data_IF_575623590525
#
_entry.id   IF_575623590525
#
_cell.length_a   1.000
_cell.length_b   1.000
_cell.length_c   1.000
_cell.angle_alpha   90.00
_cell.angle_beta   90.00
_cell.angle_gamma   90.00
#
_symmetry.space_group_name_H-M   'P 1'
#
loop_
_entity.id
_entity.type
_entity.pdbx_description
1 polymer ?
#
# COMPACT_ATOMS: atom_id res chain seq x y z
N UNK A 1 0.35 -16.80 -3.52
CA UNK A 1 0.73 -16.19 -2.77
C UNK A 1 0.90 -14.85 -3.16
N UNK A 2 0.58 -13.29 -3.06
CA UNK A 2 0.77 -12.31 -3.64
C UNK A 2 2.04 -11.89 -3.02
N UNK A 3 3.17 -11.39 -3.92
CA UNK A 3 4.92 -11.61 -3.25
C UNK A 3 4.56 -9.89 -2.87
N UNK A 4 5.09 -9.72 -1.45
CA UNK A 4 5.23 -7.99 -0.63
C UNK A 4 6.46 -8.12 -0.21
N UNK A 5 7.52 -8.82 -1.25
CA UNK A 5 8.93 -8.51 -0.62
C UNK A 5 9.42 -7.35 -1.14
N UNK A 6 8.87 -6.68 -2.33
CA UNK A 6 9.30 -5.78 -2.96
C UNK A 6 8.33 -4.65 -2.42
N UNK A 7 7.75 -4.51 -1.08
CA UNK A 7 6.70 -3.13 -1.46
C UNK A 7 7.13 -2.49 0.51
N UNK A 8 6.52 -1.77 0.86
CA UNK A 8 6.34 -1.37 1.89
C UNK A 8 4.74 -0.52 1.84
N UNK A 9 4.08 -0.25 2.98
CA UNK A 9 2.33 0.06 2.99
C UNK A 9 2.28 1.17 4.30
N UNK A 10 2.02 1.83 3.22
CA UNK A 10 1.20 3.23 4.13
C UNK A 10 -0.30 3.13 4.74
N UNK A 11 -0.22 2.99 6.11
CA UNK A 11 -1.52 3.16 6.79
C UNK A 11 -2.11 4.20 7.09
N UNK A 12 -4.26 4.46 7.11
CA UNK A 12 -4.09 5.71 7.07
C UNK A 12 -4.32 6.47 8.98
N UNK A 13 -3.23 5.68 9.80
CA UNK A 13 -3.04 6.27 11.15
C UNK A 13 -1.73 6.66 11.10
N UNK A 14 -1.96 7.52 12.70
CA UNK A 14 -0.60 8.09 13.02
C UNK A 14 -0.60 9.06 12.11
N UNK A 15 0.69 10.11 13.09
CA UNK A 15 0.87 11.74 12.59
C UNK A 15 2.29 12.23 12.61
N UNK A 16 2.67 11.86 11.28
CA UNK A 16 2.55 11.04 10.47
C UNK A 16 2.19 10.10 10.07
N UNK A 17 1.25 10.09 8.84
CA UNK A 17 0.50 8.27 8.41
C UNK A 17 1.95 7.27 8.69
N UNK A 18 1.70 6.00 9.40
CA UNK A 18 2.34 5.21 9.70
C UNK A 18 2.53 4.60 8.37
N UNK A 19 3.88 4.04 8.25
CA UNK A 19 4.78 3.27 7.25
C UNK A 19 5.47 2.07 7.92
N UNK A 20 4.30 0.68 7.30
CA UNK A 20 4.55 -0.48 7.76
C UNK A 20 5.98 -1.02 6.84
N UNK A 21 6.94 -1.05 7.54
CA UNK A 21 8.17 -1.37 6.90
C UNK A 21 8.47 -2.41 5.90
N UNK A 22 9.09 -2.71 5.04
CA UNK A 22 8.94 -4.32 4.02
C UNK A 22 9.18 -5.14 4.72
N UNK A 23 10.30 -5.43 5.60
CA UNK A 23 10.47 -6.12 6.28
C UNK A 23 9.15 -7.23 7.29
N UNK A 24 8.73 -5.83 8.12
CA UNK A 24 7.90 -6.04 8.95
C UNK A 24 6.01 -6.72 7.69
N UNK A 25 6.32 -6.14 6.56
CA UNK A 25 5.21 -6.36 6.23
C UNK A 25 4.96 -8.13 5.56
N UNK A 26 6.34 -8.31 4.78
CA UNK A 26 6.72 -9.75 4.40
C UNK A 26 6.63 -10.56 5.57
N UNK A 27 7.10 -10.30 6.94
CA UNK A 27 6.26 -11.19 7.97
C UNK A 27 5.50 -11.18 8.40
N UNK A 28 4.46 -10.73 7.69
CA UNK A 28 2.74 -11.08 8.07
C UNK A 28 1.88 -10.13 8.43
N UNK A 29 2.41 -8.64 8.45
CA UNK A 29 1.59 -7.64 8.94
C UNK A 29 0.18 -7.74 8.90
N UNK A 30 -0.73 -7.67 9.43
CA UNK A 30 -2.26 -8.03 9.38
C UNK A 30 -3.13 -6.73 10.32
N UNK A 31 -3.61 -5.87 9.80
CA UNK A 31 -4.50 -5.25 10.65
C UNK A 31 -5.67 -4.63 10.12
N UNK A 32 -6.58 -3.91 10.59
CA UNK A 32 -7.75 -3.89 10.10
C UNK A 32 -7.65 -2.80 8.76
N UNK A 33 -6.91 -2.06 8.03
CA UNK A 33 -6.47 -1.13 7.11
C UNK A 33 -5.43 -2.17 6.15
N UNK A 34 -5.23 -3.39 6.34
CA UNK A 34 -4.27 -4.36 5.33
C UNK A 34 -4.82 -5.50 6.33
N UNK A 35 -4.94 -6.61 5.09
CA UNK A 35 -5.24 -7.98 5.53
C UNK A 35 -4.29 -8.92 4.31
N UNK A 36 -3.13 -9.54 4.08
CA UNK A 36 -2.83 -10.30 3.25
C UNK A 36 -2.93 -11.84 3.96
N UNK A 37 -3.79 -12.68 2.84
CA UNK A 37 -3.95 -14.34 3.45
C UNK A 37 -4.24 -15.11 2.17
N UNK A 38 -3.33 -16.12 1.82
CA UNK A 38 -3.11 -16.73 0.67
C UNK A 38 -3.06 -15.56 -0.48
N UNK A 39 -4.00 -15.87 -1.73
CA UNK A 39 -3.95 -15.27 -2.91
C UNK A 39 -4.82 -13.94 -2.51
N UNK A 40 -5.11 -13.53 -1.55
CA UNK A 40 -6.79 -12.62 -0.98
C UNK A 40 -5.16 -11.28 -0.53
N UNK A 41 -5.31 -9.88 -1.34
CA UNK A 41 -5.19 -8.46 -0.36
C UNK A 41 -6.28 -7.90 -0.42
N UNK A 42 -6.59 -7.34 0.98
CA UNK A 42 -7.57 -6.59 1.70
C UNK A 42 -7.20 -5.44 2.06
N UNK A 43 -7.67 -3.75 1.13
CA UNK A 43 -7.03 -2.75 1.93
C UNK A 43 -8.22 -1.91 2.46
N UNK A 44 -8.65 -1.22 3.02
CA UNK A 44 -9.67 -0.46 3.88
C UNK A 44 -8.66 0.67 4.42
N UNK A 45 -9.76 1.86 3.82
CA UNK A 45 -9.14 3.50 4.62
C UNK A 45 -10.44 3.82 4.73
N UNK A 46 -10.65 4.76 6.01
CA UNK A 46 -11.53 5.60 6.35
C UNK A 46 -11.25 6.91 5.75
N UNK A 47 -12.54 7.39 5.45
CA UNK A 47 -12.52 8.66 4.96
C UNK A 47 -11.79 9.79 6.04
N UNK A 48 -11.90 9.72 7.00
CA UNK A 48 -11.65 10.21 8.53
C UNK A 48 -9.60 9.81 8.48
N UNK A 49 -9.33 9.02 7.82
CA UNK A 49 -8.13 8.78 8.03
C UNK A 49 -6.93 9.91 8.19
N UNK A 50 -5.81 9.93 8.62
CA UNK A 50 -4.47 10.56 8.18
C UNK A 50 -4.22 10.72 7.02
N UNK A 51 -3.33 11.79 6.51
CA UNK A 51 -2.95 12.24 5.26
C UNK A 51 -1.27 12.62 5.39
N UNK A 52 -0.81 12.13 4.51
CA UNK A 52 1.03 12.59 4.41
C UNK A 52 0.53 14.07 3.75
N UNK A 53 1.55 14.52 4.43
CA UNK A 53 1.62 16.12 3.99
C UNK A 53 1.48 16.75 2.75
N UNK A 54 1.63 15.81 1.74
CA UNK A 54 1.38 16.51 0.27
C UNK A 54 -0.15 15.45 -0.27
N UNK A 55 -0.36 14.85 0.16
CA UNK A 55 -1.76 13.95 -0.01
C UNK A 55 -2.94 14.69 0.51
N UNK A 56 -4.21 14.58 -0.18
CA UNK A 56 -5.39 15.69 0.16
C UNK A 56 -6.50 14.21 0.71
N UNK A 57 -6.28 13.45 0.26
CA UNK A 57 -6.90 11.98 0.81
C UNK A 57 -5.83 10.85 2.10
N UNK A 58 -6.53 10.00 2.72
CA UNK A 58 -5.30 9.19 3.43
C UNK A 58 -5.72 7.79 2.56
N UNK A 59 -4.74 6.94 2.94
CA UNK A 59 -4.90 5.60 2.15
C UNK A 59 -4.28 4.97 2.74
N UNK A 60 -4.81 3.60 2.39
CA UNK A 60 -4.42 2.47 2.47
C UNK A 60 -3.43 1.84 1.12
N UNK A 61 -1.85 1.74 1.57
CA UNK A 61 -1.31 1.71 -0.32
C UNK A 61 0.05 0.99 -0.10
N UNK A 62 0.33 0.39 -0.87
CA UNK A 62 1.78 -0.56 -1.27
C UNK A 62 2.29 0.98 -2.09
N UNK A 63 3.53 0.92 -1.47
CA UNK A 63 4.68 1.41 -2.29
C UNK A 63 6.19 0.51 -2.58
N UNK A 64 6.73 1.08 -3.49
CA UNK A 64 7.48 0.08 -4.37
C UNK A 64 8.96 -0.01 -3.48
N UNK A 65 9.65 -0.61 -2.86
CA UNK A 65 11.21 -0.70 -2.76
C UNK A 65 11.92 -1.75 -3.06
N UNK A 66 13.20 -1.59 -2.59
CA UNK A 66 13.74 -2.64 -2.85
C UNK A 66 13.48 -4.33 -1.82
N UNK A 67 14.16 -5.32 -1.60
CA UNK A 67 14.10 -6.21 -0.51
C UNK A 67 14.75 -5.58 0.93
N UNK A 68 15.28 -4.87 0.59
CA UNK A 68 15.81 -4.16 1.80
C UNK A 68 15.36 -2.77 2.53
N UNK A 69 14.00 -2.31 2.03
CA UNK A 69 13.07 -1.51 2.22
C UNK A 69 13.21 0.15 1.99
N UNK A 70 14.63 0.14 1.52
CA UNK A 70 14.81 1.48 0.70
C UNK A 70 13.86 1.76 -0.60
N UNK A 71 13.20 2.99 -0.76
CA UNK A 71 13.01 2.80 -2.03
C UNK A 71 13.23 2.52 -3.39
N UNK A 72 12.12 2.07 -4.37
CA UNK A 72 12.94 1.64 -5.50
C UNK A 72 12.14 2.79 -6.59
N UNK A 73 13.02 4.07 -7.12
CA UNK A 73 12.45 4.46 -8.35
C UNK A 73 13.35 4.06 -9.15
N UNK A 74 13.14 4.17 -10.12
CA UNK A 74 13.46 3.86 -11.70
C UNK A 74 13.17 4.79 -12.55
N UNK A 75 13.76 5.05 -13.46
CA UNK A 75 13.75 5.57 -14.87
C UNK A 75 13.13 4.87 -15.65
N UNK A 76 12.37 5.54 -16.96
CA UNK A 76 11.30 4.88 -17.58
C UNK A 76 12.39 3.57 -18.78
N UNK A 77 13.74 4.53 -18.93
CA UNK A 77 14.65 3.53 -19.97
C UNK A 77 15.23 2.44 -19.39
N UNK A 78 15.36 2.01 -18.02
CA UNK A 78 16.03 1.55 -17.77
C UNK A 78 15.57 0.03 -17.84
N UNK A 79 14.77 -0.10 -18.30
CA UNK A 79 13.77 -1.81 -18.54
C UNK A 79 12.42 -1.24 -18.91
N UNK A 80 11.92 -2.44 -19.51
CA UNK A 80 10.13 -2.76 -19.68
C UNK A 80 9.69 -3.02 -18.49
N UNK A 81 8.97 -1.71 -17.68
CA UNK A 81 8.84 -1.68 -16.23
C UNK A 81 6.67 -2.34 -16.87
N UNK A 82 6.48 -3.10 -15.58
CA UNK A 82 5.16 -3.51 -15.78
C UNK A 82 4.81 -3.50 -14.22
N UNK A 83 3.60 -3.16 -14.03
CA UNK A 83 2.66 -3.76 -12.66
C UNK A 83 1.34 -4.42 -13.50
N UNK A 84 1.45 -5.08 -12.80
CA UNK A 84 0.01 -6.30 -13.38
C UNK A 84 -0.86 -6.74 -11.99
N UNK A 85 -2.11 -6.04 -11.91
CA UNK A 85 -3.26 -6.55 -10.62
C UNK A 85 -4.71 -6.96 -11.75
N UNK A 86 -5.38 -7.91 -10.27
CA UNK A 86 -6.50 -8.02 -10.60
C UNK A 86 -7.37 -7.90 -9.16
N UNK A 87 -8.37 -6.54 -9.17
CA UNK A 87 -8.98 -6.17 -8.42
C UNK A 87 -10.38 -5.95 -8.19
N UNK A 88 -11.12 -5.93 -7.36
CA UNK A 88 -12.38 -5.48 -7.32
C UNK A 88 -12.51 -4.53 -5.92
N UNK A 89 -13.17 -3.43 -6.27
CA UNK A 89 -13.69 -2.44 -5.68
C UNK A 89 -14.58 -2.79 -4.61
N UNK A 90 -14.62 -3.22 -3.32
CA UNK A 90 -16.01 -3.78 -2.31
C UNK A 90 -16.83 -2.62 -2.33
N UNK A 91 -16.33 -1.10 -1.84
CA UNK A 91 -16.63 -0.38 -1.47
C UNK A 91 -15.91 0.72 -1.57
N UNK A 92 -16.96 2.10 -1.76
CA UNK A 92 -16.38 3.29 -2.27
C UNK A 92 -17.16 4.67 -0.90
N UNK A 93 -16.16 5.30 -0.62
CA UNK A 93 -16.82 6.98 -0.26
C UNK A 93 -18.14 7.34 -0.89
N UNK A 94 -18.51 8.49 0.14
CA UNK A 94 -19.65 9.47 -0.82
C UNK A 94 -19.13 10.03 -2.08
N UNK A 95 -17.98 10.08 -2.13
CA UNK A 95 -17.69 10.83 -3.55
C UNK A 95 -17.67 9.77 -4.74
N UNK A 96 -18.21 8.62 -4.77
CA UNK A 96 -17.57 7.86 -5.50
C UNK A 96 -16.70 7.40 -6.14
N UNK A 97 -15.54 7.95 -5.79
CA UNK A 97 -14.08 7.91 -6.10
C UNK A 97 -13.05 7.09 -5.21
N UNK A 98 -11.68 6.71 -5.46
CA UNK A 98 -10.72 5.46 -4.54
C UNK A 98 -9.68 6.49 -5.28
#
# INVERSE_FOLDING_TARGET
MIDLSTWNLSIPVGSPPTTIQTSRLMSGFKDQYFQAEGSNVQFWTPVTGTRTENAIYPRSELRETYADGRLRNWTYPDADNFLRATLAVNQVPSTGKI
#
